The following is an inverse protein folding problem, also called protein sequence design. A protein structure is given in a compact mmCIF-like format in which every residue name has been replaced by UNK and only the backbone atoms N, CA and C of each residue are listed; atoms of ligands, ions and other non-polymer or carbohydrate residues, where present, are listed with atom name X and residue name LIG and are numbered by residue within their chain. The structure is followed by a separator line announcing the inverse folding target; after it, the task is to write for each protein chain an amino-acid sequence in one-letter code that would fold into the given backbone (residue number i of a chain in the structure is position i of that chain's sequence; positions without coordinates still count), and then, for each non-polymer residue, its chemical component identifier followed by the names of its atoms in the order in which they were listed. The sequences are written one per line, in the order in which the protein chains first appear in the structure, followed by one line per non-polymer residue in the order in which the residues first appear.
data_IF_847297905736
#
_entry.id   IF_847297905736
#
_cell.length_a   1.000
_cell.length_b   1.000
_cell.length_c   1.000
_cell.angle_alpha   90.00
_cell.angle_beta   90.00
_cell.angle_gamma   90.00
#
_symmetry.space_group_name_H-M   'P 1'
#
loop_
_entity.id
_entity.type
_entity.pdbx_description
1 polymer ?
#
# COMPACT_ATOMS: atom_id res chain seq x y z
N UNK A 1 -13.92 -10.40 -16.62
CA UNK A 1 -13.59 -9.00 -16.14
C UNK A 1 -12.48 -9.11 -15.21
N UNK A 2 -11.39 -8.26 -15.49
CA UNK A 2 -10.45 -7.82 -14.81
C UNK A 2 -11.18 -7.33 -13.24
N UNK A 3 -10.47 -7.88 -12.59
CA UNK A 3 -11.11 -7.23 -11.54
C UNK A 3 -10.29 -6.13 -10.58
N UNK A 4 -10.91 -5.06 -10.40
CA UNK A 4 -10.68 -3.64 -10.27
C UNK A 4 -9.61 -4.28 -9.31
N UNK A 5 -8.12 -3.41 -9.00
CA UNK A 5 -7.05 -3.42 -8.12
C UNK A 5 -7.47 -3.16 -6.66
N UNK A 6 -7.19 -3.89 -5.94
CA UNK A 6 -7.42 -3.65 -4.79
C UNK A 6 -6.90 -2.18 -4.18
N UNK A 7 -5.65 -1.88 -4.41
CA UNK A 7 -5.17 -0.12 -4.94
C UNK A 7 -5.80 0.79 -5.29
N UNK A 8 -6.85 0.81 -5.65
CA UNK A 8 -7.84 1.70 -6.09
C UNK A 8 -8.81 2.08 -5.64
N UNK A 9 -9.23 1.53 -4.32
CA UNK A 9 -10.06 2.66 -3.33
C UNK A 9 -9.40 3.40 -2.47
N UNK A 10 -10.14 4.32 -2.32
CA UNK A 10 -9.70 5.86 -1.16
C UNK A 10 -8.19 5.55 -0.24
N UNK A 11 -8.81 4.71 0.67
CA UNK A 11 -7.92 4.58 1.63
C UNK A 11 -6.31 4.05 1.24
N UNK A 12 -6.65 3.02 0.06
CA UNK A 12 -5.31 2.76 -0.07
C UNK A 12 -4.49 3.35 -1.00
N UNK A 13 -5.08 3.83 -2.32
CA UNK A 13 -4.33 4.94 -2.87
C UNK A 13 -4.07 5.76 -2.01
N UNK A 14 -4.27 6.76 -1.16
CA UNK A 14 -3.84 7.49 -0.61
C UNK A 14 -2.51 7.37 0.21
N UNK A 15 -2.77 5.97 1.03
CA UNK A 15 -1.64 5.31 1.81
C UNK A 15 -0.52 4.89 0.71
N UNK A 16 -0.39 4.62 -0.69
CA UNK A 16 0.19 4.83 -1.39
C UNK A 16 0.82 5.72 -1.60
N UNK A 17 0.12 6.72 -2.26
CA UNK A 17 0.75 7.85 -2.50
C UNK A 17 1.61 8.85 -1.12
N UNK A 18 1.07 8.67 0.23
CA UNK A 18 2.00 9.17 0.83
C UNK A 18 3.29 8.26 0.99
N UNK A 19 3.26 7.39 0.92
CA UNK A 19 4.61 6.28 0.89
C UNK A 19 5.24 6.70 0.11
N UNK A 20 5.49 6.98 -1.18
CA UNK A 20 5.98 7.06 -2.43
C UNK A 20 6.00 8.47 -2.35
N UNK A 21 5.35 9.54 -1.67
CA UNK A 21 5.71 10.87 -1.64
C UNK A 21 6.87 11.03 -0.42
N UNK A 22 6.65 10.49 0.40
CA UNK A 22 8.08 10.20 1.64
C UNK A 22 9.17 9.52 1.25
N UNK A 23 9.24 8.30 0.36
CA UNK A 23 10.10 7.71 0.32
C UNK A 23 10.50 7.96 -0.94
N UNK A 24 10.27 8.54 -2.05
CA UNK A 24 10.87 9.18 -3.69
C UNK A 24 11.84 8.73 -4.09
N UNK A 25 13.63 9.44 -3.22
CA UNK A 25 14.15 8.66 -3.38
C UNK A 25 14.96 7.48 -3.63
N UNK A 26 14.49 6.84 -2.53
CA UNK A 26 14.74 5.30 -2.02
C UNK A 26 13.98 4.53 -3.19
N UNK A 27 12.68 4.61 -4.08
CA UNK A 27 11.89 4.24 -4.22
C UNK A 27 12.44 4.27 -5.89
N UNK A 28 13.40 5.79 -6.31
CA UNK A 28 13.29 5.83 -7.48
C UNK A 28 14.39 4.99 -8.42
N UNK A 29 14.98 4.33 -7.19
CA UNK A 29 16.10 2.78 -7.89
C UNK A 29 15.69 1.93 -7.52
N UNK A 30 14.37 1.21 -7.51
CA UNK A 30 13.92 0.22 -7.56
C UNK A 30 12.80 0.16 -8.90
N UNK A 31 13.06 -1.24 -9.76
CA UNK A 31 11.99 -1.22 -10.73
C UNK A 31 10.95 -1.64 -10.48
N UNK A 32 10.31 -0.57 -11.45
CA UNK A 32 8.90 -0.63 -11.34
C UNK A 32 7.99 -1.90 -11.34
N UNK A 33 8.50 -2.34 -12.35
CA UNK A 33 7.80 -4.09 -12.55
C UNK A 33 7.91 -4.88 -11.44
N UNK A 34 9.25 -5.18 -10.65
CA UNK A 34 9.10 -5.48 -8.97
C UNK A 34 8.18 -5.05 -8.46
N UNK A 35 8.37 -3.60 -8.11
CA UNK A 35 7.55 -2.89 -7.22
C UNK A 35 6.11 -3.16 -7.55
N UNK A 36 5.42 -3.43 -9.03
CA UNK A 36 4.34 -3.04 -9.31
C UNK A 36 3.91 -5.28 -8.61
N UNK A 37 4.25 -6.02 -8.93
CA UNK A 37 4.65 -7.46 -8.70
C UNK A 37 4.33 -7.72 -7.26
N UNK A 38 5.42 -6.73 -6.30
CA UNK A 38 4.94 -7.32 -4.85
C UNK A 38 3.74 -6.78 -3.99
N UNK A 39 3.17 -5.52 -5.02
CA UNK A 39 1.92 -4.62 -4.65
C UNK A 39 0.74 -5.57 -4.85
N UNK A 40 0.74 -6.44 -6.09
CA UNK A 40 -0.28 -7.20 -6.02
C UNK A 40 -0.31 -9.00 -5.84
N UNK A 41 1.01 -9.08 -5.00
CA UNK A 41 1.26 -10.21 -4.55
C UNK A 41 0.56 -9.92 -3.41
N UNK A 42 0.80 -8.92 -2.59
CA UNK A 42 -0.12 -8.20 -1.21
C UNK A 42 -0.97 -8.45 -1.00
N UNK A 43 -1.71 -7.89 -2.69
CA UNK A 43 -3.15 -7.77 -2.60
C UNK A 43 -4.14 -9.21 -2.69
N UNK A 44 -3.25 -10.48 -3.32
CA UNK A 44 -4.06 -11.79 -3.23
C UNK A 44 -3.44 -12.30 -1.49
N UNK A 45 -2.68 -11.83 -1.13
CA UNK A 45 -2.32 -12.47 0.31
C UNK A 45 -2.21 -11.74 1.26
N UNK A 46 -3.42 -10.23 1.14
CA UNK A 46 -3.95 -9.58 1.99
C UNK A 46 -3.61 -9.81 3.89
N UNK A 47 -3.21 -9.12 4.39
CA UNK A 47 -2.79 -9.19 5.90
C UNK A 47 -4.31 -8.58 6.39
N UNK A 48 -4.60 -9.17 7.71
CA UNK A 48 -6.02 -9.02 7.86
C UNK A 48 -5.62 -7.53 8.30
N UNK A 49 -5.15 -7.05 9.48
CA UNK A 49 -4.68 -5.65 10.08
C UNK A 49 -5.21 -4.89 9.26
N UNK A 50 -3.76 -5.04 8.02
CA UNK A 50 -4.21 -4.21 6.54
C UNK A 50 -5.87 -3.88 6.23
N UNK A 51 -6.29 -5.14 5.94
CA UNK A 51 -7.53 -5.26 5.49
C UNK A 51 -8.52 -4.47 6.38
N UNK A 52 -8.65 -4.39 7.59
CA UNK A 52 -9.93 -3.75 8.24
C UNK A 52 -8.99 -2.59 8.53
N UNK A 53 -7.80 -2.31 8.84
CA UNK A 53 -7.49 -0.74 8.65
C UNK A 53 -7.59 0.16 7.15
N UNK A 54 -8.05 -0.49 6.10
CA UNK A 54 -8.02 -0.39 5.04
C UNK A 54 -10.02 0.10 4.36
N UNK A 55 -10.70 -0.59 5.70
CA UNK A 55 -12.15 -0.49 5.22
C UNK A 55 -12.68 0.45 6.37
N UNK A 56 -12.15 1.05 7.43
CA UNK A 56 -12.15 2.50 8.50
C UNK A 56 -11.99 3.48 7.42
N UNK A 57 -12.13 4.86 7.61
CA UNK A 57 -12.18 6.51 7.48
C UNK A 57 -10.54 6.48 7.21
N UNK A 58 -10.58 6.66 6.24
CA UNK A 58 -9.33 7.04 5.38
C UNK A 58 -7.99 8.02 6.29
N UNK A 59 -8.66 9.16 6.84
CA UNK A 59 -8.40 10.18 7.76
C UNK A 59 -7.82 9.70 9.02
N UNK A 60 -8.56 8.59 9.60
CA UNK A 60 -7.91 8.42 10.92
C UNK A 60 -6.70 7.41 11.20
N UNK A 61 -5.77 8.38 12.22
CA UNK A 61 -4.64 8.22 12.40
C UNK A 61 -3.88 7.00 12.83
N UNK A 62 -4.79 6.07 13.57
CA UNK A 62 -4.53 5.16 13.56
C UNK A 62 -3.76 4.11 12.18
N UNK A 63 -5.10 3.86 11.54
CA UNK A 63 -5.07 2.75 10.77
C UNK A 63 -4.18 3.78 9.74
N UNK A 64 -3.85 4.72 9.29
CA UNK A 64 -2.95 5.12 8.56
C UNK A 64 -1.66 4.62 8.83
N UNK A 65 -1.32 4.81 9.89
CA UNK A 65 -0.08 4.25 10.59
C UNK A 65 0.10 2.35 10.14
N UNK A 66 -1.02 2.21 10.62
CA UNK A 66 -1.26 0.06 10.33
C UNK A 66 -1.12 0.57 9.11
N UNK A 67 -0.99 1.15 7.85
CA UNK A 67 -1.24 0.87 6.42
C UNK A 67 -0.18 0.77 6.25
N UNK A 68 0.43 2.27 6.33
CA UNK A 68 1.79 2.93 6.20
C UNK A 68 3.22 1.70 6.45
N UNK A 69 2.72 1.56 7.50
CA UNK A 69 3.67 0.35 8.50
C UNK A 69 4.11 -0.80 7.09
N UNK A 70 3.04 -1.38 7.15
CA UNK A 70 2.08 -2.89 6.21
C UNK A 70 3.47 -2.65 4.59
N UNK A 71 3.32 -0.87 3.93
CA UNK A 71 3.82 -0.94 2.53
C UNK A 71 5.25 -0.80 2.62
N UNK A 72 5.25 0.22 4.10
CA UNK A 72 7.35 -0.28 4.59
C UNK A 72 7.76 -1.03 4.33
N UNK A 73 6.84 -2.19 5.07
CA UNK A 73 7.71 -3.60 5.12
C UNK A 73 7.91 -4.06 3.87
N UNK A 74 6.32 -4.25 3.23
CA UNK A 74 6.54 -4.80 1.60
C UNK A 74 7.19 -4.15 0.63
N UNK A 75 7.87 -2.84 0.75
CA UNK A 75 8.58 -2.25 -0.57
C UNK A 75 9.98 -1.56 0.15
N UNK A 76 10.28 -1.29 1.31
CA UNK A 76 11.72 -0.87 1.64
C UNK A 76 12.41 -2.06 1.85
N UNK A 77 11.94 -3.27 2.47
CA UNK A 77 12.91 -4.18 2.93
C UNK A 77 12.72 -5.18 1.72
#
# INVERSE_FOLDING_TARGET
MRKSSYWYNKANFFSLLIFFYNNLETISEKESTELKSRLNAFAEELPEDYALAAKEAVNNKRERLIRNRRIEELLLN
#
